data_IF_042569775184
#
_entry.id   IF_042569775184
#
_cell.length_a   1.000
_cell.length_b   1.000
_cell.length_c   1.000
_cell.angle_alpha   90.00
_cell.angle_beta   90.00
_cell.angle_gamma   90.00
#
_symmetry.space_group_name_H-M   'P 1'
#
loop_
_entity.id
_entity.type
_entity.pdbx_description
1 polymer ?
#
# COMPACT_ATOMS: atom_id res chain seq x y z
N UNK A 1 -1.04 -8.27 7.43
CA UNK A 1 -0.89 -6.69 7.25
C UNK A 1 -2.77 -6.70 7.58
N UNK A 2 -2.62 -5.34 8.05
CA UNK A 2 -3.84 -4.30 8.54
C UNK A 2 -4.44 -3.16 8.03
N UNK A 3 -5.41 -2.98 7.63
CA UNK A 3 -5.90 -1.40 7.29
C UNK A 3 -7.10 -1.06 8.00
N UNK A 4 -7.53 0.20 8.25
CA UNK A 4 -8.57 0.14 9.12
C UNK A 4 -9.16 1.83 8.09
N UNK A 5 -10.51 1.52 7.94
CA UNK A 5 -11.68 2.47 7.31
C UNK A 5 -10.95 3.77 7.97
N UNK A 6 -11.17 4.82 7.58
CA UNK A 6 -11.60 5.96 7.79
C UNK A 6 -12.14 6.46 8.89
N UNK A 7 -13.38 5.58 8.82
CA UNK A 7 -14.42 5.84 9.67
C UNK A 7 -14.59 4.91 10.92
N UNK A 8 -13.11 3.76 11.00
CA UNK A 8 -13.20 2.78 12.38
C UNK A 8 -14.42 1.91 11.83
N UNK A 9 -15.55 1.84 10.98
CA UNK A 9 -16.38 1.00 10.78
C UNK A 9 -16.34 -0.70 10.68
N UNK A 10 -15.37 -0.81 9.76
CA UNK A 10 -14.41 -1.98 9.02
C UNK A 10 -12.90 -2.03 9.22
N UNK A 11 -12.22 -3.52 9.53
CA UNK A 11 -11.22 -3.28 9.18
C UNK A 11 -10.90 -4.74 8.03
N UNK A 12 -9.81 -4.60 7.79
CA UNK A 12 -9.49 -5.19 6.32
C UNK A 12 -8.39 -6.43 7.07
N UNK A 13 -8.00 -7.34 6.99
CA UNK A 13 -7.28 -7.84 6.94
C UNK A 13 -6.17 -8.43 5.60
N UNK A 14 -4.81 -8.82 5.49
CA UNK A 14 -4.34 -9.22 4.52
C UNK A 14 -3.59 -10.35 5.24
N UNK A 15 -3.51 -11.64 4.33
CA UNK A 15 -2.79 -13.04 5.25
C UNK A 15 -2.05 -13.13 3.86
N UNK A 16 -1.08 -13.99 4.37
CA UNK A 16 0.33 -14.80 3.71
C UNK A 16 -0.88 -15.65 2.71
N UNK A 17 -1.40 -16.21 2.81
CA UNK A 17 -2.29 -17.26 1.61
C UNK A 17 -3.11 -16.32 0.31
N UNK A 18 -2.81 -14.79 0.67
CA UNK A 18 -3.44 -14.07 -0.79
C UNK A 18 -4.51 -13.69 -0.50
N UNK A 19 -5.35 -14.32 0.57
CA UNK A 19 -6.37 -13.96 0.74
C UNK A 19 -6.84 -12.95 1.89
N UNK A 20 -7.56 -11.98 1.50
CA UNK A 20 -8.56 -10.14 2.24
C UNK A 20 -9.37 -10.99 2.85
N UNK A 21 -9.74 -10.12 3.76
CA UNK A 21 -10.83 -10.88 5.03
C UNK A 21 -11.07 -9.07 5.38
N UNK A 22 -12.17 -8.90 5.43
CA UNK A 22 -13.31 -7.51 5.76
C UNK A 22 -13.58 -8.26 7.27
N UNK A 23 -13.69 -7.10 8.20
CA UNK A 23 -14.30 -7.55 9.18
C UNK A 23 -14.84 -5.81 10.00
N UNK A 24 -16.20 -6.09 10.55
CA UNK A 24 -17.13 -5.34 11.15
C UNK A 24 -16.53 -4.75 12.99
N UNK A 25 -15.52 -4.12 12.98
CA UNK A 25 -14.72 -3.55 14.15
C UNK A 25 -16.17 -3.66 15.35
N UNK A 26 -16.91 -3.33 15.41
CA UNK A 26 -18.19 -3.44 16.61
C UNK A 26 -18.33 -4.67 16.81
N UNK A 27 -18.55 -5.69 15.34
CA UNK A 27 -19.40 -7.22 15.89
C UNK A 27 -17.84 -7.91 16.33
N UNK A 28 -16.76 -7.85 15.17
CA UNK A 28 -16.07 -8.87 15.44
C UNK A 28 -16.66 -9.92 14.02
N UNK A 29 -17.33 -10.03 13.35
CA UNK A 29 -18.13 -10.35 12.34
C UNK A 29 -16.94 -10.35 10.91
N UNK A 30 -16.87 -11.45 10.22
CA UNK A 30 -16.28 -11.33 9.12
C UNK A 30 -17.73 -10.78 7.91
N UNK A 31 -17.40 -9.73 7.19
CA UNK A 31 -18.51 -9.26 6.49
C UNK A 31 -18.28 -9.71 5.22
N UNK A 32 -16.86 -9.82 4.12
CA UNK A 32 -16.42 -10.47 3.70
C UNK A 32 -14.68 -11.03 3.26
N UNK A 33 -15.01 -12.50 2.75
CA UNK A 33 -13.44 -12.65 2.26
C UNK A 33 -13.11 -13.37 1.24
N UNK A 34 -11.81 -12.99 0.34
CA UNK A 34 -11.95 -13.36 -0.72
C UNK A 34 -10.71 -13.62 -1.35
N UNK A 35 -10.49 -14.37 -2.14
CA UNK A 35 -8.84 -14.54 -2.64
C UNK A 35 -8.18 -13.25 -3.77
N UNK A 36 -7.53 -12.46 -2.94
CA UNK A 36 -7.39 -11.36 -4.11
C UNK A 36 -6.18 -11.39 -5.07
N UNK A 37 -5.29 -12.09 -3.81
CA UNK A 37 -3.56 -12.27 -4.61
C UNK A 37 -3.18 -13.76 -5.04
N UNK A 38 -2.45 -13.76 -5.76
CA UNK A 38 -1.33 -15.84 -5.64
C UNK A 38 -0.71 -15.73 -4.85
N UNK A 39 -0.22 -14.68 -4.01
CA UNK A 39 0.90 -14.50 -3.33
C UNK A 39 0.64 -14.14 -2.12
N UNK A 40 1.51 -13.97 -0.73
CA UNK A 40 1.48 -13.09 0.19
C UNK A 40 0.81 -11.71 -0.03
N UNK A 41 0.23 -11.38 1.14
CA UNK A 41 -0.13 -9.92 0.91
C UNK A 41 1.05 -9.33 1.60
N UNK A 42 1.81 -8.14 0.98
CA UNK A 42 2.28 -7.47 1.29
C UNK A 42 2.31 -6.37 2.73
N UNK A 43 1.15 -5.35 2.28
CA UNK A 43 0.53 -3.81 2.61
C UNK A 43 -0.75 -3.88 2.06
N UNK A 44 -1.65 -3.50 2.84
CA UNK A 44 -2.62 -3.06 2.70
C UNK A 44 -3.14 -1.40 3.11
N UNK A 45 -4.05 -0.81 2.22
CA UNK A 45 -4.44 0.59 2.89
C UNK A 45 -6.17 0.62 2.40
N UNK A 46 -6.30 1.24 3.67
CA UNK A 46 -8.03 2.14 3.38
C UNK A 46 -7.92 3.10 2.70
N UNK A 47 -8.20 3.61 1.13
CA UNK A 47 -8.19 4.55 0.87
C UNK A 47 -9.19 5.70 1.38
N UNK A 48 -10.57 5.33 1.50
CA UNK A 48 -11.73 5.04 1.81
C UNK A 48 -13.25 4.45 2.41
N UNK A 49 -14.19 4.29 2.55
CA UNK A 49 -15.26 3.75 3.36
C UNK A 49 -15.45 2.63 2.17
N UNK A 50 -15.15 2.80 0.85
CA UNK A 50 -15.24 1.52 0.11
C UNK A 50 -14.40 0.91 -0.64
N UNK A 51 -13.21 0.89 -0.64
CA UNK A 51 -12.06 1.38 -1.59
C UNK A 51 -11.08 0.81 -0.51
N UNK A 52 -10.14 -0.13 -1.06
CA UNK A 52 -9.15 -0.22 -0.34
C UNK A 52 -7.81 -0.95 -1.54
N UNK A 53 -6.51 -0.30 -1.06
CA UNK A 53 -5.54 -0.71 -1.96
C UNK A 53 -4.96 -2.36 -0.95
N UNK A 54 -4.46 -3.15 -1.97
CA UNK A 54 -3.36 -4.37 -1.77
C UNK A 54 -2.20 -4.07 -2.68
N UNK A 55 -1.28 -4.57 -1.84
CA UNK A 55 0.02 -4.91 -2.99
C UNK A 55 0.29 -6.50 -2.17
N UNK A 56 1.08 -7.02 -3.41
CA UNK A 56 1.28 -8.25 -3.01
C UNK A 56 3.25 -8.87 -3.42
N UNK A 57 3.18 -10.17 -3.24
CA UNK A 57 4.41 -10.56 -3.88
C UNK A 57 4.70 -11.05 -5.09
N UNK A 58 3.25 -10.70 -5.97
CA UNK A 58 2.90 -11.22 -6.98
C UNK A 58 3.13 -9.44 -8.19
N UNK A 59 3.87 -9.13 -7.40
CA UNK A 59 4.68 -7.29 -8.37
C UNK A 59 3.41 -7.20 -8.51
N UNK A 60 1.98 -7.22 -7.96
CA UNK A 60 0.84 -6.39 -8.25
C UNK A 60 0.18 -5.30 -7.38
N UNK A 61 -0.26 -4.25 -7.47
CA UNK A 61 -1.16 -3.25 -6.85
C UNK A 61 -2.64 -3.59 -7.07
N UNK A 62 -3.27 -3.99 -6.75
CA UNK A 62 -5.16 -4.11 -6.91
C UNK A 62 -5.72 -3.47 -6.15
N UNK A 63 -6.79 -2.71 -6.56
CA UNK A 63 -7.91 -1.86 -5.97
C UNK A 63 -9.59 -2.12 -6.03
N UNK A 64 -9.66 -2.99 -4.74
CA UNK A 64 -11.15 -3.68 -3.99
C UNK A 64 -11.75 -2.67 -3.78
N UNK A 65 -12.94 -2.95 -3.84
CA UNK A 65 -14.20 -3.16 -3.39
C UNK A 65 -14.22 -3.19 -1.54
N UNK A 66 -14.27 -2.50 -0.82
CA UNK A 66 -14.48 -2.65 0.47
C UNK A 66 -16.10 -3.93 0.72
N UNK A 67 -17.06 -3.27 0.36
CA UNK A 67 -18.45 -3.78 0.21
C UNK A 67 -18.68 -4.98 -0.63
N UNK A 68 -18.27 -5.34 -1.29
CA UNK A 68 -18.28 -6.66 -1.88
C UNK A 68 -17.52 -7.43 -2.36
N UNK A 69 -16.06 -7.04 -1.81
CA UNK A 69 -15.13 -7.93 -2.31
C UNK A 69 -14.29 -8.01 -3.62
N UNK A 70 -15.20 -7.00 -4.50
CA UNK A 70 -14.95 -6.97 -6.13
C UNK A 70 -13.58 -5.98 -6.30
N UNK A 71 -12.64 -7.28 -7.66
CA UNK A 71 -11.77 -5.89 -7.81
C UNK A 71 -11.84 -4.96 -9.01
N UNK A 72 -11.72 -3.77 -8.49
CA UNK A 72 -12.38 -2.41 -9.08
C UNK A 72 -11.36 -2.52 -10.75
N UNK A 73 -9.56 -2.81 -10.46
CA UNK A 73 -8.60 -2.56 -11.37
C UNK A 73 -7.30 -2.92 -10.55
N UNK A 74 -6.55 -2.75 -11.28
CA UNK A 74 -4.52 -3.38 -11.26
C UNK A 74 -4.16 -2.07 -11.02
N UNK A 75 -3.00 -1.33 -10.30
CA UNK A 75 -2.73 -0.13 -10.89
C UNK A 75 -1.42 -0.87 -11.64
N UNK A 76 -1.26 -0.46 -12.80
CA UNK A 76 -0.15 -0.71 -13.64
C UNK A 76 1.52 0.03 -13.05
N UNK A 77 2.26 -0.52 -13.78
CA UNK A 77 3.70 0.00 -13.64
C UNK A 77 4.43 -0.66 -12.65
N UNK A 78 4.14 -0.94 -11.49
CA UNK A 78 5.09 -1.98 -10.31
C UNK A 78 5.55 -2.55 -11.02
N UNK A 79 7.34 -2.82 -10.96
CA UNK A 79 7.91 -4.19 -11.37
C UNK A 79 8.44 -5.04 -10.71
N UNK A 80 8.10 -4.77 -9.41
CA UNK A 80 9.00 -5.04 -8.28
C UNK A 80 7.88 -5.41 -7.28
N UNK A 81 8.33 -6.04 -6.14
CA UNK A 81 6.82 -6.43 -4.86
C UNK A 81 7.10 -4.63 -4.46
N UNK A 82 5.91 -4.55 -3.91
CA UNK A 82 6.08 -2.90 -3.29
C UNK A 82 5.51 -3.67 -1.70
N UNK A 83 7.05 -3.50 -1.05
CA UNK A 83 6.59 -3.44 0.67
C UNK A 83 5.91 -2.99 1.56
N UNK A 84 6.09 -1.22 0.97
CA UNK A 84 6.05 -0.51 1.49
C UNK A 84 4.87 0.56 0.70
N UNK A 85 3.46 1.26 1.36
CA UNK A 85 3.13 2.29 0.86
C UNK A 85 2.48 2.85 1.94
N UNK A 86 2.10 4.32 1.11
CA UNK A 86 1.53 6.14 1.72
C UNK A 86 0.70 6.13 0.30
N UNK A 87 -0.55 7.11 1.34
CA UNK A 87 -1.42 7.69 0.57
C UNK A 87 -0.98 9.05 0.65
N UNK A 88 -0.86 10.11 0.02
CA UNK A 88 -0.86 11.52 -0.02
C UNK A 88 -2.04 11.94 -0.64
N UNK A 89 -3.07 12.69 -0.03
CA UNK A 89 -4.79 12.89 -1.05
C UNK A 89 -4.83 11.99 -1.91
N UNK A 90 -4.50 12.13 -3.20
CA UNK A 90 -5.18 11.23 -4.91
C UNK A 90 -3.94 10.50 -5.03
N UNK A 91 -2.65 10.53 -4.17
CA UNK A 91 -1.85 9.97 -4.51
C UNK A 91 -0.89 9.02 -3.67
N UNK A 92 -0.65 7.58 -4.72
CA UNK A 92 -0.26 6.28 -3.80
C UNK A 92 1.44 6.82 -3.94
N UNK A 93 2.04 6.53 -2.97
CA UNK A 93 3.53 6.40 -2.87
C UNK A 93 3.70 5.16 -2.91
N UNK A 94 4.79 4.19 -3.52
CA UNK A 94 4.85 2.68 -3.30
C UNK A 94 6.33 2.57 -3.33
N UNK A 95 6.83 2.41 -1.73
CA UNK A 95 8.30 1.57 -1.99
C UNK A 95 8.39 0.61 -2.03
N UNK A 96 9.56 0.17 -3.32
CA UNK A 96 10.18 -1.42 -3.36
C UNK A 96 11.24 -1.65 -2.43
N UNK A 97 11.65 -3.03 -2.80
CA UNK A 97 12.41 -4.14 -2.09
C UNK A 97 14.03 -3.43 -2.43
N UNK A 98 14.02 -3.18 -3.85
CA UNK A 98 15.50 -2.84 -4.64
C UNK A 98 15.37 -0.98 -4.59
N UNK A 99 15.02 -0.22 -3.32
CA UNK A 99 15.05 1.14 -2.86
C UNK A 99 14.13 2.08 -4.33
N UNK A 100 13.30 1.23 -4.93
CA UNK A 100 12.67 2.30 -5.79
C UNK A 100 11.43 2.54 -4.98
N UNK A 101 10.99 4.24 -5.04
CA UNK A 101 10.14 5.17 -4.75
C UNK A 101 9.26 4.97 -5.91
N UNK A 102 7.90 4.92 -6.24
CA UNK A 102 7.27 4.65 -7.55
C UNK A 102 5.76 5.28 -6.78
N UNK A 103 5.81 6.41 -7.54
CA UNK A 103 4.29 7.58 -7.21
C UNK A 103 3.61 7.45 -8.46
N UNK A 104 2.30 6.82 -7.67
CA UNK A 104 1.03 7.22 -8.99
C UNK A 104 0.23 8.18 -8.80
N UNK A 105 0.13 9.45 -9.86
CA UNK A 105 -0.36 10.34 -9.71
C UNK A 105 -2.31 10.51 -8.75
N UNK A 106 -2.59 9.36 -9.45
CA UNK A 106 -3.87 8.89 -8.88
C UNK A 106 -4.59 7.41 -8.90
N UNK A 107 -5.29 7.10 -8.13
CA UNK A 107 -6.20 5.57 -7.91
C UNK A 107 -6.80 5.41 -9.16
N UNK A 108 -6.48 5.05 -10.40
CA UNK A 108 -7.34 4.63 -11.19
C UNK A 108 -6.46 4.15 -12.47
N UNK A 109 -7.36 3.41 -13.28
CA UNK A 109 -6.83 2.27 -14.04
C UNK A 109 -5.77 2.83 -14.87
N UNK A 110 -5.81 3.88 -15.11
CA UNK A 110 -5.00 5.09 -16.10
C UNK A 110 -3.95 6.28 -15.57
N UNK A 111 -3.87 5.37 -14.47
CA UNK A 111 -2.72 6.78 -13.72
C UNK A 111 -1.61 6.37 -13.95
N UNK A 112 -0.89 7.81 -14.39
CA UNK A 112 0.55 7.93 -14.23
C UNK A 112 1.39 7.17 -13.28
N UNK A 113 2.25 6.38 -13.83
CA UNK A 113 3.07 5.68 -12.95
C UNK A 113 4.44 6.26 -13.08
N UNK A 114 5.24 6.94 -12.33
CA UNK A 114 6.38 7.66 -12.20
C UNK A 114 7.34 6.72 -11.17
N UNK A 115 8.58 6.19 -11.28
CA UNK A 115 9.42 5.53 -10.22
C UNK A 115 10.97 6.12 -10.19
N UNK A 116 11.18 6.70 -8.88
CA UNK A 116 12.80 7.00 -8.64
C UNK A 116 13.50 5.78 -8.05
N UNK A 117 14.61 5.59 -8.91
CA UNK A 117 15.57 4.77 -7.37
C UNK A 117 16.25 5.70 -6.86
N UNK A 118 16.42 5.26 -5.11
CA UNK A 118 17.54 6.31 -4.28
C UNK A 118 18.22 5.93 -4.44
N UNK A 119 19.33 7.26 -4.19
CA UNK A 119 20.96 6.92 -4.60
C UNK A 119 21.17 6.29 -3.05
N UNK A 120 22.04 5.68 -3.12
CA UNK A 120 23.08 5.00 -1.77
C UNK A 120 23.62 6.02 -1.14
N UNK A 121 24.21 7.36 -1.88
CA UNK A 121 24.72 8.40 -0.99
C UNK A 121 23.75 9.24 -0.35
N UNK A 122 21.93 9.54 -0.55
CA UNK A 122 21.22 10.11 -0.15
C UNK A 122 20.71 8.81 1.30
N UNK A 123 20.56 7.54 0.51
CA UNK A 123 19.75 6.22 1.44
C UNK A 123 20.86 5.07 1.81
N UNK A 124 20.97 4.81 2.85
CA UNK A 124 21.97 3.66 3.00
C UNK A 124 21.07 2.48 3.72
N UNK A 125 21.50 1.24 3.28
CA UNK A 125 20.25 0.75 3.23
C UNK A 125 19.20 -0.15 2.64
N UNK A 126 18.60 -1.06 3.16
CA UNK A 126 16.91 -1.39 2.62
C UNK A 126 16.41 -0.78 3.24
N UNK A 127 15.11 -0.22 2.04
CA UNK A 127 13.88 0.56 3.01
C UNK A 127 13.40 -0.66 3.49
N UNK A 128 12.31 -0.13 4.54
CA UNK A 128 11.86 -0.91 5.72
C UNK A 128 10.47 -0.22 6.16
N UNK A 129 10.88 1.07 5.84
CA UNK A 129 9.20 1.82 6.66
C UNK A 129 9.91 3.48 5.82
N UNK A 130 7.98 3.28 5.07
CA UNK A 130 7.64 4.72 4.75
C UNK A 130 6.47 5.51 5.01
N UNK A 131 6.55 6.75 5.09
CA UNK A 131 5.31 8.00 5.54
C UNK A 131 5.32 8.93 4.88
N UNK A 132 4.37 9.61 4.37
CA UNK A 132 4.12 10.76 3.99
C UNK A 132 4.23 11.71 4.87
N UNK A 133 4.84 12.95 5.45
CA UNK A 133 4.03 14.35 6.25
C UNK A 133 3.34 15.03 5.47
N UNK A 134 1.90 15.16 6.20
CA UNK A 134 1.09 15.38 5.17
C UNK A 134 1.32 17.18 5.40
N UNK A 135 1.62 18.09 6.31
CA UNK A 135 2.05 19.40 5.68
C UNK A 135 3.26 19.79 5.11
N UNK A 136 4.04 19.36 5.03
CA UNK A 136 5.92 19.36 4.27
C UNK A 136 5.73 18.92 3.27
N UNK A 137 5.01 17.91 2.62
CA UNK A 137 4.84 16.82 1.85
C UNK A 137 6.39 16.23 1.87
N UNK A 138 6.87 16.10 2.78
CA UNK A 138 8.41 15.59 3.17
C UNK A 138 7.86 14.18 2.74
N UNK A 139 8.77 13.30 2.95
CA UNK A 139 8.65 11.75 2.76
C UNK A 139 10.04 10.86 3.55
N UNK A 140 9.39 10.52 4.66
CA UNK A 140 10.31 9.78 5.90
C UNK A 140 10.08 8.37 5.81
N UNK A 141 11.21 7.96 5.59
CA UNK A 141 12.34 6.93 5.19
C UNK A 141 13.14 6.27 6.40
N UNK A 142 12.61 4.62 6.88
CA UNK A 142 13.05 3.95 7.35
C UNK A 142 14.08 2.87 6.91
N UNK A 143 15.12 2.65 7.48
CA UNK A 143 16.11 1.85 7.07
C UNK A 143 16.21 0.73 7.85
N UNK A 144 16.53 -0.81 7.11
CA UNK A 144 17.65 -1.96 7.98
C UNK A 144 18.27 -1.77 9.28
N UNK A 145 19.26 -0.82 8.68
CA UNK A 145 20.55 -0.63 9.86
C UNK A 145 20.02 0.44 10.91
N UNK A 146 18.63 1.11 10.99
CA UNK A 146 17.73 2.23 11.50
C UNK A 146 18.29 3.19 11.66
N UNK A 147 18.83 3.61 10.25
CA UNK A 147 18.77 4.79 9.91
C UNK A 147 16.99 5.49 9.50
N UNK A 148 17.35 6.87 9.97
CA UNK A 148 16.03 7.16 9.53
C UNK A 148 15.98 8.41 9.09
N UNK A 149 15.94 9.15 7.44
CA UNK A 149 15.97 9.80 6.64
C UNK A 149 14.85 10.81 5.95
N UNK A 150 14.29 11.96 6.01
CA UNK A 150 13.62 12.71 5.29
C UNK A 150 14.38 13.33 4.00
N UNK A 151 13.53 12.82 3.20
CA UNK A 151 13.59 12.97 1.71
C UNK A 151 12.21 14.45 1.22
N UNK A 152 12.81 15.65 0.80
CA UNK A 152 12.09 16.46 0.07
C UNK A 152 12.03 16.15 -1.65
#
# INVERSE_FOLDING_TARGET
CIAVAPSGHWVALGQASGVLTILDIRTGLIIASWKGHECEILQLTAINETTILSSSLDQTIAVWSAVDGKLKFHLKGATEPVHCMALYEHQLIAGTTANRIGVYTAISANATFSSSKLRSDAFKGVLTAMTVLPLNRLLLLGADNGGITLMC
#
